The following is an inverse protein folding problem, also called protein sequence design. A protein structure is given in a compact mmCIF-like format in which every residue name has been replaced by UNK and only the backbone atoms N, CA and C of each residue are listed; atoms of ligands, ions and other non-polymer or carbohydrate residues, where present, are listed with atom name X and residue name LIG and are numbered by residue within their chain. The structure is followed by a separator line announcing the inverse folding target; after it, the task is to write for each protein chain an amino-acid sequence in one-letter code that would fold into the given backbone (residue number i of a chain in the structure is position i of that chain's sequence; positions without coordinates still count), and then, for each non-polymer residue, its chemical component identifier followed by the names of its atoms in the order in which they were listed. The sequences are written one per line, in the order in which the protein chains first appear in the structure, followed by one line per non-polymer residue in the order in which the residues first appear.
data_IF_461590471057
#
_entry.id   IF_461590471057
#
_cell.length_a   1.000
_cell.length_b   1.000
_cell.length_c   1.000
_cell.angle_alpha   90.00
_cell.angle_beta   90.00
_cell.angle_gamma   90.00
#
_symmetry.space_group_name_H-M   'P 1'
#
loop_
_entity.id
_entity.type
_entity.pdbx_description
1 polymer ?
#
# COMPACT_ATOMS: atom_id res chain seq x y z
N UNK A 1 -12.04 -11.17 -49.54
CA UNK A 1 -12.17 -9.53 -49.63
C UNK A 1 -12.58 -9.36 -47.63
N UNK A 2 -14.19 -9.33 -48.25
CA UNK A 2 -14.43 -8.82 -46.58
C UNK A 2 -14.26 -10.05 -45.79
N UNK A 3 -13.82 -11.31 -45.65
CA UNK A 3 -13.47 -12.41 -44.55
C UNK A 3 -11.87 -11.77 -44.26
N UNK A 4 -11.12 -11.09 -44.89
CA UNK A 4 -9.72 -10.58 -44.23
C UNK A 4 -9.89 -9.11 -43.37
N UNK A 5 -11.10 -8.39 -44.04
CA UNK A 5 -11.07 -7.03 -43.66
C UNK A 5 -11.62 -7.44 -42.13
N UNK A 6 -12.78 -8.46 -41.97
CA UNK A 6 -13.48 -8.72 -40.82
C UNK A 6 -12.31 -9.60 -39.63
N UNK A 7 -11.09 -10.26 -40.28
CA UNK A 7 -9.89 -10.68 -39.57
C UNK A 7 -8.97 -9.52 -38.94
N UNK A 8 -8.88 -9.05 -39.95
CA UNK A 8 -7.67 -7.67 -39.13
C UNK A 8 -8.87 -6.91 -38.30
N UNK A 9 -10.32 -6.74 -38.26
CA UNK A 9 -10.84 -5.95 -37.47
C UNK A 9 -10.77 -6.71 -36.24
N UNK A 10 -10.72 -8.14 -36.09
CA UNK A 10 -10.44 -8.91 -34.69
C UNK A 10 -9.54 -8.50 -34.63
N UNK A 11 -7.92 -9.09 -35.24
CA UNK A 11 -6.86 -8.67 -35.29
C UNK A 11 -6.62 -7.30 -34.14
N UNK A 12 -7.06 -6.23 -34.40
CA UNK A 12 -7.08 -4.80 -34.04
C UNK A 12 -7.62 -4.77 -32.21
N UNK A 13 -8.66 -5.62 -32.11
CA UNK A 13 -9.48 -5.58 -31.59
C UNK A 13 -9.01 -6.19 -30.11
N UNK A 14 -8.63 -7.59 -30.54
CA UNK A 14 -7.46 -7.99 -29.67
C UNK A 14 -6.36 -7.43 -29.24
N UNK A 15 -5.25 -6.50 -30.12
CA UNK A 15 -4.63 -5.98 -29.86
C UNK A 15 -4.61 -4.47 -28.71
N UNK A 16 -6.21 -4.04 -28.91
CA UNK A 16 -6.41 -3.02 -28.30
C UNK A 16 -6.91 -3.36 -27.18
N UNK A 17 -7.61 -4.40 -26.60
CA UNK A 17 -7.96 -5.52 -25.68
C UNK A 17 -6.66 -5.69 -24.70
N UNK A 18 -5.44 -6.35 -25.59
CA UNK A 18 -4.38 -6.52 -24.49
C UNK A 18 -3.67 -5.53 -24.09
N UNK A 19 -3.72 -4.43 -25.03
CA UNK A 19 -2.80 -3.03 -24.50
C UNK A 19 -3.57 -2.69 -23.35
N UNK A 20 -5.20 -2.00 -23.28
CA UNK A 20 -5.53 -1.79 -22.50
C UNK A 20 -5.01 -2.78 -21.26
N UNK A 21 -5.51 -3.89 -21.14
CA UNK A 21 -4.82 -4.91 -20.08
C UNK A 21 -3.28 -4.37 -19.56
N UNK A 22 -2.65 -4.51 -20.81
CA UNK A 22 -1.82 -3.78 -19.84
C UNK A 22 -1.40 -2.65 -18.96
N UNK A 23 -2.06 -1.67 -19.28
CA UNK A 23 -2.72 -0.15 -18.94
C UNK A 23 -2.80 -0.22 -17.39
N UNK A 24 -3.90 -1.48 -17.39
CA UNK A 24 -4.36 -1.74 -16.09
C UNK A 24 -3.25 -2.41 -15.10
N UNK A 25 -2.86 -3.30 -16.08
CA UNK A 25 -2.05 -3.79 -14.87
C UNK A 25 -0.91 -3.01 -14.56
N UNK A 26 -0.47 -2.02 -15.52
CA UNK A 26 0.74 -0.58 -14.43
C UNK A 26 0.24 0.11 -13.46
N UNK A 27 -1.09 0.66 -13.90
CA UNK A 27 -1.94 1.06 -12.65
C UNK A 27 -2.10 0.20 -11.83
N UNK A 28 -2.85 -0.93 -11.24
CA UNK A 28 -2.71 -2.17 -10.38
C UNK A 28 -1.59 -2.12 -9.95
N UNK A 29 -0.12 -2.29 -10.13
CA UNK A 29 1.18 -2.30 -9.67
C UNK A 29 1.29 -0.68 -9.00
N UNK A 30 1.02 -0.25 -9.98
CA UNK A 30 1.30 1.59 -9.60
C UNK A 30 0.56 2.05 -8.05
N UNK A 31 -1.05 1.53 -8.13
CA UNK A 31 -1.81 1.83 -7.38
C UNK A 31 -1.09 1.22 -5.75
N UNK A 32 -0.89 -0.05 -6.07
CA UNK A 32 -0.17 -1.29 -4.92
C UNK A 32 0.80 -0.64 -4.24
N UNK A 33 1.94 0.09 -5.07
CA UNK A 33 3.05 0.75 -4.39
C UNK A 33 2.68 2.01 -3.87
N UNK A 34 1.79 2.56 -4.29
CA UNK A 34 1.49 4.00 -3.71
C UNK A 34 1.13 3.30 -2.30
N UNK A 35 -0.13 2.27 -2.28
CA UNK A 35 -0.80 1.75 -1.09
C UNK A 35 0.07 1.19 -0.13
N UNK A 36 1.01 0.67 -0.12
CA UNK A 36 2.23 -0.15 0.38
C UNK A 36 2.68 1.13 1.18
N UNK A 37 3.37 2.30 0.65
CA UNK A 37 4.18 3.16 1.50
C UNK A 37 3.30 4.26 2.14
N UNK A 38 2.09 4.14 1.67
CA UNK A 38 0.57 4.84 2.96
C UNK A 38 0.67 4.02 3.73
N UNK A 39 0.23 3.28 4.35
CA UNK A 39 0.09 2.11 4.89
C UNK A 39 0.96 2.05 5.75
N UNK A 40 2.33 2.03 5.27
CA UNK A 40 3.60 1.97 6.42
C UNK A 40 3.62 3.43 6.86
N UNK A 41 3.56 4.11 6.52
CA UNK A 41 3.74 5.62 6.67
C UNK A 41 2.50 6.09 7.95
N UNK A 42 1.60 5.77 7.69
CA UNK A 42 0.62 5.97 8.63
C UNK A 42 0.40 5.87 10.46
N UNK A 43 0.82 4.66 10.47
CA UNK A 43 1.07 4.59 12.15
C UNK A 43 2.35 5.36 12.79
N UNK A 44 3.43 5.25 11.74
CA UNK A 44 4.73 5.88 12.51
C UNK A 44 3.96 7.18 12.70
N UNK A 45 3.64 8.01 11.58
CA UNK A 45 3.04 9.52 11.65
C UNK A 45 2.12 9.66 12.96
N UNK A 46 1.15 8.67 13.05
CA UNK A 46 -0.16 8.66 14.62
C UNK A 46 0.94 8.89 15.21
N UNK A 47 1.42 7.94 15.88
CA UNK A 47 2.79 7.59 16.95
C UNK A 47 3.50 8.90 17.44
N UNK A 48 4.22 9.40 15.98
CA UNK A 48 4.66 10.68 16.33
C UNK A 48 3.91 11.66 16.66
N UNK A 49 2.88 11.51 15.82
CA UNK A 49 2.13 13.04 16.24
C UNK A 49 1.78 12.86 17.52
N UNK A 50 1.19 11.85 18.02
CA UNK A 50 0.67 12.10 19.59
C UNK A 50 1.76 12.16 20.64
N UNK A 51 3.15 11.75 20.36
CA UNK A 51 4.12 12.09 21.13
C UNK A 51 4.34 13.62 21.21
N UNK A 52 4.00 14.14 20.01
CA UNK A 52 4.01 15.37 20.04
C UNK A 52 3.62 16.68 20.09
N UNK A 53 2.82 16.12 21.36
CA UNK A 53 1.56 16.57 21.52
C UNK A 53 2.23 17.16 23.15
N UNK A 54 1.82 18.62 23.34
CA UNK A 54 2.54 19.61 24.43
C UNK A 54 1.59 18.53 25.73
N UNK A 55 1.26 17.43 26.09
CA UNK A 55 0.86 16.76 27.30
C UNK A 55 1.96 16.56 28.63
N UNK A 56 1.71 17.33 29.77
CA UNK A 56 2.35 17.01 30.42
C UNK A 56 3.13 15.76 31.00
N UNK A 57 1.90 14.89 31.43
CA UNK A 57 1.81 13.60 31.36
C UNK A 57 1.47 12.92 30.27
N UNK A 58 2.13 12.27 29.44
CA UNK A 58 1.96 10.83 28.19
C UNK A 58 2.43 10.16 28.90
N UNK A 59 1.47 9.16 29.42
CA UNK A 59 1.41 7.79 29.71
C UNK A 59 2.67 6.75 29.13
N UNK A 60 3.79 6.72 29.44
CA UNK A 60 4.91 6.17 29.15
C UNK A 60 5.88 7.06 28.62
N UNK A 61 5.77 8.54 28.87
CA UNK A 61 6.89 9.10 29.23
C UNK A 61 8.29 9.73 30.11
N UNK A 62 6.94 8.91 31.23
CA UNK A 62 8.18 9.20 32.67
C UNK A 62 8.82 7.76 33.09
N UNK A 63 8.57 6.83 32.15
CA UNK A 63 9.46 5.72 32.45
C UNK A 63 10.45 5.50 31.25
N UNK A 64 11.70 4.91 31.83
CA UNK A 64 12.99 4.74 31.23
C UNK A 64 13.13 3.82 29.71
N UNK A 65 12.66 3.35 29.42
CA UNK A 65 12.07 2.04 28.43
C UNK A 65 10.71 2.47 27.54
N UNK A 66 9.80 3.34 27.75
CA UNK A 66 8.79 4.10 27.27
C UNK A 66 9.17 4.17 25.86
N UNK A 67 10.28 4.94 25.33
CA UNK A 67 10.57 4.77 24.07
C UNK A 67 10.68 3.87 23.28
N UNK A 68 11.27 2.43 23.54
CA UNK A 68 12.03 1.59 23.24
C UNK A 68 10.87 0.36 23.26
N UNK A 69 9.51 0.53 23.99
CA UNK A 69 8.20 -0.17 23.96
C UNK A 69 7.06 0.19 23.38
N UNK A 70 7.08 1.29 22.96
CA UNK A 70 6.53 1.91 21.95
C UNK A 70 7.23 1.87 20.25
N UNK A 71 8.39 2.24 20.27
CA UNK A 71 9.14 1.33 19.01
C UNK A 71 8.80 0.14 18.72
N UNK A 72 8.55 -0.84 19.61
CA UNK A 72 8.71 -1.97 19.17
C UNK A 72 7.37 -2.25 19.19
N UNK A 73 6.19 -1.79 19.69
CA UNK A 73 4.65 -1.92 19.58
C UNK A 73 4.30 -1.29 18.09
N UNK A 74 4.80 -0.11 17.52
CA UNK A 74 4.70 0.22 16.12
C UNK A 74 5.20 -1.09 15.11
N UNK A 75 6.55 -1.21 15.40
CA UNK A 75 7.34 -2.26 14.35
C UNK A 75 6.38 -3.65 14.61
N UNK A 76 5.63 -3.64 15.54
CA UNK A 76 4.41 -5.14 15.27
C UNK A 76 4.06 -4.64 14.82
N UNK A 77 2.95 -3.63 15.44
CA UNK A 77 1.70 -3.14 14.15
C UNK A 77 2.13 -2.91 12.57
N UNK A 78 3.26 -2.35 12.33
CA UNK A 78 4.09 -2.20 10.84
C UNK A 78 3.88 -3.79 10.35
N UNK A 79 4.64 -4.81 11.15
CA UNK A 79 4.61 -5.70 10.67
C UNK A 79 3.24 -6.74 10.49
N UNK A 80 2.50 -6.15 11.52
CA UNK A 80 0.61 -7.46 11.40
C UNK A 80 0.55 -6.49 10.01
N UNK A 81 0.42 -5.33 9.93
CA UNK A 81 -0.04 -4.41 8.69
C UNK A 81 0.32 -5.40 7.73
N UNK A 82 1.42 -5.24 7.38
CA UNK A 82 1.85 -5.80 6.28
C UNK A 82 1.68 -7.56 6.13
N UNK A 83 1.71 -8.37 6.80
CA UNK A 83 1.69 -9.32 6.94
C UNK A 83 -0.28 -9.54 6.83
N UNK A 84 -1.21 -8.66 7.00
CA UNK A 84 -2.21 -8.85 6.90
C UNK A 84 -2.65 -8.16 5.26
N UNK A 85 -1.94 -7.14 4.69
CA UNK A 85 -2.04 -7.05 3.21
C UNK A 85 -1.33 -7.81 1.99
N UNK A 86 -0.31 -9.02 2.88
CA UNK A 86 0.33 -10.07 2.23
C UNK A 86 -0.79 -11.16 1.92
N UNK A 87 -1.48 -11.50 3.45
CA UNK A 87 -2.58 -12.16 3.56
C UNK A 87 -3.69 -12.20 2.44
N UNK A 88 -4.21 -11.11 2.23
CA UNK A 88 -4.94 -10.30 1.01
C UNK A 88 -4.60 -10.28 -0.03
N UNK A 89 -3.64 -10.77 -0.46
CA UNK A 89 -3.04 -10.83 -2.01
C UNK A 89 -2.90 -9.28 -2.28
N UNK A 90 -3.06 -8.29 -1.97
CA UNK A 90 -2.83 -6.58 -2.01
C UNK A 90 -1.38 -6.57 -2.58
N UNK A 91 -0.31 -7.37 -2.21
CA UNK A 91 1.36 -7.58 -2.19
C UNK A 91 1.48 -8.83 -2.90
#
# INVERSE_FOLDING_TARGET
LNESIDTYRDLVASVMESYLTQVSNRLNIATKSLTVVATLSVPFVVVSGMWGMNFADIPLSHWPHGFWVMFAGQLVLGVLLLLALRRRGVL
#
